data_IF_345313989655
#
_entry.id   IF_345313989655
#
_cell.length_a   1.000
_cell.length_b   1.000
_cell.length_c   1.000
_cell.angle_alpha   90.00
_cell.angle_beta   90.00
_cell.angle_gamma   90.00
#
_symmetry.space_group_name_H-M   'P 1'
#
loop_
_entity.id
_entity.type
_entity.pdbx_description
1 polymer ?
#
# COMPACT_ATOMS: atom_id res chain seq x y z
N UNK A 1 2.78 0.74 8.87
CA UNK A 1 2.45 -0.59 8.37
C UNK A 1 3.43 -1.23 7.79
N UNK A 2 4.73 -2.12 8.98
CA UNK A 2 5.97 -3.06 8.40
C UNK A 2 5.11 -4.20 8.63
N UNK A 3 4.92 -5.07 7.31
CA UNK A 3 4.56 -6.48 7.75
C UNK A 3 4.92 -7.28 6.48
N UNK A 4 5.19 -8.52 7.18
CA UNK A 4 5.31 -9.66 5.65
C UNK A 4 4.15 -10.30 5.82
N UNK A 5 3.61 -10.11 4.65
CA UNK A 5 2.45 -11.50 4.42
C UNK A 5 2.64 -12.64 3.97
N UNK A 6 1.74 -13.53 4.33
CA UNK A 6 1.85 -14.79 3.71
C UNK A 6 0.67 -15.02 2.89
N UNK A 7 0.92 -15.95 1.56
CA UNK A 7 0.72 -15.61 0.45
C UNK A 7 -0.07 -16.88 0.83
N UNK A 8 0.96 -17.90 0.73
CA UNK A 8 0.87 -19.35 0.84
C UNK A 8 0.74 -19.74 2.15
N UNK A 9 -0.88 -19.87 2.40
CA UNK A 9 -1.26 -20.38 3.76
C UNK A 9 -2.26 -21.82 3.63
N UNK A 10 -1.89 -22.42 4.63
CA UNK A 10 -2.75 -24.03 4.19
C UNK A 10 -4.53 -23.55 4.42
N UNK A 11 -5.09 -23.58 4.95
CA UNK A 11 -6.52 -23.43 5.30
C UNK A 11 -7.22 -22.65 4.13
N UNK A 12 -6.17 -21.75 3.49
CA UNK A 12 -6.67 -20.70 2.19
C UNK A 12 -6.28 -20.80 0.67
N UNK A 13 -7.22 -21.06 0.06
CA UNK A 13 -7.11 -20.60 -1.31
C UNK A 13 -6.00 -19.53 -1.74
N UNK A 14 -5.25 -19.50 -2.57
CA UNK A 14 -4.15 -18.46 -2.41
C UNK A 14 -4.54 -17.21 -3.11
N UNK A 15 -5.44 -17.14 -3.87
CA UNK A 15 -6.27 -16.34 -4.99
C UNK A 15 -6.97 -15.72 -3.43
N UNK A 16 -7.92 -16.08 -2.77
CA UNK A 16 -7.91 -15.78 -1.81
C UNK A 16 -7.59 -14.94 -0.78
N UNK A 17 -6.37 -15.72 -0.63
CA UNK A 17 -5.68 -15.24 0.77
C UNK A 17 -4.81 -13.50 -0.44
N UNK A 18 -4.66 -13.68 -1.14
CA UNK A 18 -4.04 -12.51 -2.04
C UNK A 18 -5.08 -11.20 -1.84
N UNK A 19 -6.62 -11.18 -2.19
CA UNK A 19 -7.81 -10.43 -2.12
C UNK A 19 -7.53 -10.24 -0.71
N UNK A 20 -7.63 -10.90 0.52
CA UNK A 20 -7.09 -10.65 1.47
C UNK A 20 -6.41 -9.73 2.71
N UNK A 21 -5.39 -9.63 1.58
CA UNK A 21 -4.31 -9.27 2.05
C UNK A 21 -4.62 -7.53 1.38
N UNK A 22 -5.12 -7.50 0.49
CA UNK A 22 -5.26 -6.23 -0.41
C UNK A 22 -6.51 -5.47 0.19
N UNK A 23 -7.25 -6.42 1.00
CA UNK A 23 -8.55 -5.46 1.75
C UNK A 23 -7.54 -5.29 3.03
N UNK A 24 -6.64 -5.94 3.15
CA UNK A 24 -5.77 -5.30 4.65
C UNK A 24 -5.63 -3.94 4.50
N UNK A 25 -4.91 -4.10 3.46
CA UNK A 25 -3.74 -2.97 3.15
C UNK A 25 -4.90 -1.86 2.39
N UNK A 26 -5.71 -1.56 2.04
CA UNK A 26 -6.70 -0.82 1.85
C UNK A 26 -7.31 -0.34 3.08
N UNK A 27 -8.02 -0.97 4.11
CA UNK A 27 -8.41 -0.79 5.09
C UNK A 27 -7.65 -0.06 5.92
N UNK A 28 -6.12 -0.33 5.72
CA UNK A 28 -5.26 0.55 6.61
C UNK A 28 -4.88 1.66 5.96
N UNK A 29 -5.10 1.94 4.67
CA UNK A 29 -4.78 2.95 3.57
C UNK A 29 -6.00 4.08 4.19
N UNK A 30 -7.33 3.76 4.30
CA UNK A 30 -8.46 4.18 4.25
C UNK A 30 -8.50 5.30 5.83
N UNK A 31 -8.16 4.19 6.92
CA UNK A 31 -8.19 4.45 8.00
C UNK A 31 -7.06 5.63 8.24
N UNK A 32 -5.65 5.43 7.49
CA UNK A 32 -4.91 6.51 7.40
C UNK A 32 -5.28 7.86 6.96
N UNK A 33 -6.14 7.42 6.08
CA UNK A 33 -6.86 9.06 5.01
C UNK A 33 -7.30 9.72 5.89
N UNK A 34 -8.53 8.78 6.70
CA UNK A 34 -9.32 10.00 7.34
C UNK A 34 -8.90 10.64 8.34
N UNK A 35 -7.79 10.69 8.52
CA UNK A 35 -7.43 11.33 10.07
C UNK A 35 -7.05 12.32 9.40
N UNK A 36 -6.94 13.83 10.10
CA UNK A 36 -6.32 14.72 9.64
C UNK A 36 -4.87 15.17 9.91
N UNK A 37 -4.53 16.05 8.87
CA UNK A 37 -3.50 16.49 9.03
C UNK A 37 -2.65 17.03 9.89
N UNK A 38 -1.69 17.63 10.14
CA UNK A 38 -1.15 18.11 11.43
C UNK A 38 -1.44 19.76 10.80
N UNK A 39 -1.92 20.40 11.55
CA UNK A 39 -2.10 22.28 11.28
C UNK A 39 -0.64 21.97 10.73
N UNK A 40 -0.60 23.11 9.34
CA UNK A 40 0.15 23.44 8.52
C UNK A 40 0.36 22.32 7.37
N UNK A 41 -0.39 21.55 6.95
CA UNK A 41 -0.28 20.31 6.12
C UNK A 41 -1.48 20.06 5.94
N UNK A 42 -1.60 19.60 4.33
CA UNK A 42 -2.51 19.60 3.90
C UNK A 42 -2.83 18.26 3.37
N UNK A 43 -1.87 17.09 3.38
CA UNK A 43 -1.94 16.00 2.64
C UNK A 43 -1.75 14.65 3.65
N UNK A 44 -2.39 14.02 3.10
CA UNK A 44 -0.83 12.47 3.87
C UNK A 44 -0.39 11.69 2.43
N UNK A 45 0.43 11.54 2.52
CA UNK A 45 1.62 11.00 1.92
C UNK A 45 2.07 9.40 2.35
N UNK A 46 1.95 8.54 1.83
CA UNK A 46 2.51 6.88 2.11
C UNK A 46 3.75 6.93 1.47
N UNK A 47 4.82 6.67 2.77
CA UNK A 47 6.69 5.80 2.26
C UNK A 47 6.10 4.41 1.78
N UNK A 48 6.52 3.77 0.88
CA UNK A 48 5.97 2.19 0.54
C UNK A 48 7.35 1.61 0.26
N UNK A 49 7.48 0.84 0.66
CA UNK A 49 8.34 -0.34 0.40
C UNK A 49 7.99 -2.30 -0.08
N UNK A 50 8.43 -2.56 -0.76
CA UNK A 50 8.09 -3.98 -1.55
C UNK A 50 9.23 -4.95 -1.47
N UNK A 51 9.47 -5.90 -1.02
CA UNK A 51 10.23 -6.99 -1.59
C UNK A 51 9.95 -8.33 -0.92
N UNK A 52 10.98 -9.22 -1.06
CA UNK A 52 10.51 -10.49 -0.69
C UNK A 52 10.48 -10.75 0.99
N UNK A 53 11.79 -10.09 1.37
CA UNK A 53 12.21 -9.85 2.49
C UNK A 53 12.11 -8.50 3.07
N UNK A 54 12.07 -7.74 4.50
CA UNK A 54 12.47 -6.76 4.76
C UNK A 54 13.91 -5.87 4.25
N UNK A 55 14.61 -6.70 4.37
CA UNK A 55 16.08 -6.75 3.55
C UNK A 55 16.12 -6.01 2.11
N UNK A 56 15.54 -7.06 1.37
CA UNK A 56 15.22 -7.11 -0.13
C UNK A 56 14.47 -5.63 -0.41
N UNK A 57 13.28 -5.15 0.54
CA UNK A 57 12.16 -4.14 0.28
C UNK A 57 13.39 -3.13 -0.35
N UNK A 58 12.60 -2.15 -1.36
CA UNK A 58 13.10 -1.42 -1.88
C UNK A 58 12.05 -0.29 -2.23
N UNK A 59 12.03 0.98 -2.18
CA UNK A 59 10.96 1.78 -2.44
C UNK A 59 10.27 1.88 -3.35
N UNK A 60 8.85 2.03 -3.30
CA UNK A 60 8.06 1.59 -4.60
C UNK A 60 7.06 3.26 -4.53
N UNK A 61 6.18 3.38 -5.72
CA UNK A 61 5.38 4.78 -5.25
C UNK A 61 3.67 3.49 -4.77
N UNK A 62 3.32 4.61 -4.17
CA UNK A 62 1.87 4.20 -3.64
C UNK A 62 0.92 3.77 -4.42
N UNK A 63 0.85 4.17 -5.81
CA UNK A 63 -0.16 3.95 -6.57
C UNK A 63 0.73 2.57 -7.07
N UNK A 64 1.49 1.63 -7.08
CA UNK A 64 2.33 0.91 -7.55
C UNK A 64 2.02 -0.38 -6.06
N UNK A 65 1.52 -0.23 -5.09
CA UNK A 65 1.49 -1.13 -4.17
C UNK A 65 0.68 -2.44 -4.41
N UNK A 66 -0.92 -1.86 -5.14
CA UNK A 66 -1.73 -3.04 -5.43
C UNK A 66 -0.48 -3.94 -6.36
N UNK A 67 -0.08 -3.35 -7.83
CA UNK A 67 0.16 -3.75 -8.67
C UNK A 67 1.63 -4.77 -8.09
N UNK A 68 2.70 -4.19 -6.75
CA UNK A 68 3.01 -5.08 -6.44
C UNK A 68 2.73 -6.43 -5.70
N UNK A 69 1.63 -6.35 -5.21
CA UNK A 69 1.12 -7.87 -4.16
C UNK A 69 0.89 -8.50 -5.61
N UNK A 70 0.15 -8.14 -6.88
CA UNK A 70 -0.36 -9.17 -7.80
C UNK A 70 0.91 -9.87 -8.35
N UNK A 71 2.15 -8.67 -8.38
CA UNK A 71 3.52 -9.58 -8.79
C UNK A 71 3.97 -10.23 -7.93
N UNK A 72 3.83 -10.81 -6.77
CA UNK A 72 4.21 -11.30 -5.44
C UNK A 72 3.89 -12.29 -6.22
N UNK A 73 2.36 -12.58 -5.98
CA UNK A 73 1.37 -13.31 -6.16
C UNK A 73 1.55 -14.53 -7.70
N UNK A 74 2.11 -13.99 -8.41
CA UNK A 74 1.71 -14.36 -9.42
C UNK A 74 3.52 -15.00 -10.07
N UNK A 75 4.50 -14.40 -9.49
CA UNK A 75 6.05 -14.70 -8.94
C UNK A 75 5.96 -16.36 -8.41
N UNK A 76 4.65 -16.62 -7.78
CA UNK A 76 4.93 -17.44 -7.04
C UNK A 76 5.20 -17.51 -5.35
N UNK A 77 5.48 -15.65 -5.17
CA UNK A 77 5.96 -16.01 -3.68
C UNK A 77 5.33 -16.52 -2.80
N UNK A 78 5.81 -17.26 -1.87
CA UNK A 78 4.97 -17.95 -0.27
C UNK A 78 4.66 -16.21 0.44
N UNK A 79 5.35 -15.31 0.29
CA UNK A 79 5.31 -14.86 1.42
C UNK A 79 6.10 -13.37 0.76
N UNK A 80 5.22 -12.17 1.44
CA UNK A 80 6.71 -10.84 0.83
C UNK A 80 6.20 -9.83 1.82
N UNK A 81 7.33 -8.72 1.59
CA UNK A 81 7.43 -7.49 3.15
C UNK A 81 6.71 -5.94 2.47
N UNK A 82 5.67 -5.75 3.01
CA UNK A 82 5.35 -4.63 2.64
C UNK A 82 5.61 -3.74 3.58
N UNK A 83 6.12 -2.56 3.43
CA UNK A 83 6.08 -0.91 3.91
C UNK A 83 5.54 -0.27 3.58
N UNK A 84 4.42 0.73 4.40
CA UNK A 84 3.26 1.66 4.33
C UNK A 84 3.59 2.80 5.41
N UNK A 85 3.96 3.74 4.99
CA UNK A 85 4.43 4.76 6.69
C UNK A 85 3.52 6.08 5.82
N UNK A 86 2.83 6.53 6.80
CA UNK A 86 1.52 7.38 6.78
C UNK A 86 2.46 8.90 7.11
N UNK A 87 2.80 9.97 6.34
CA UNK A 87 3.22 10.97 6.40
C UNK A 87 2.62 12.01 6.32
N UNK A 88 2.54 13.36 7.12
CA UNK A 88 1.89 14.74 7.14
C UNK A 88 3.10 15.16 5.52
N UNK A 89 2.15 16.10 4.47
CA UNK A 89 3.07 17.11 3.40
C UNK A 89 2.50 17.94 3.37
N UNK A 90 2.99 18.81 2.45
CA UNK A 90 2.55 19.92 1.85
C UNK A 90 2.51 19.90 0.29
N UNK A 91 1.19 19.91 -0.74
CA UNK A 91 1.30 19.49 -2.00
C UNK A 91 0.76 21.11 -2.54
N UNK A 92 1.57 21.27 -3.59
CA UNK A 92 0.95 22.13 -4.31
C UNK A 92 -0.53 21.63 -5.22
N UNK A 93 -1.41 22.74 -5.68
CA UNK A 93 -2.57 22.37 -6.36
C UNK A 93 -2.46 21.58 -7.40
N UNK A 94 -1.63 21.75 -7.92
CA UNK A 94 -1.42 20.89 -9.27
C UNK A 94 -1.25 19.58 -9.21
N UNK A 95 -0.40 19.17 -7.31
CA UNK A 95 -0.09 17.65 -7.28
C UNK A 95 -1.30 17.21 -6.92
N UNK A 96 -2.45 18.36 -6.24
CA UNK A 96 -3.03 17.33 -5.57
C UNK A 96 -4.24 17.16 -6.86
N UNK A 97 -4.13 18.00 -7.71
CA UNK A 97 -5.46 17.59 -8.36
C UNK A 97 -4.86 15.84 -8.82
N UNK A 98 -3.85 15.77 -9.31
CA UNK A 98 -3.31 14.53 -9.79
C UNK A 98 -3.95 13.55 -8.98
N UNK A 99 -3.61 13.68 -7.51
CA UNK A 99 -4.17 12.92 -6.75
C UNK A 99 -4.74 12.35 -6.61
N UNK A 100 -5.94 13.42 -6.80
CA UNK A 100 -7.51 13.19 -7.03
C UNK A 100 -7.87 12.04 -8.28
N UNK A 101 -7.48 12.31 -8.99
CA UNK A 101 -7.20 11.46 -9.95
C UNK A 101 -7.09 10.04 -9.40
N UNK A 102 -6.02 9.83 -9.24
CA UNK A 102 -5.82 8.80 -8.56
C UNK A 102 -6.98 8.18 -7.75
N UNK A 103 -7.30 8.72 -6.89
CA UNK A 103 -8.53 8.28 -6.03
C UNK A 103 -9.21 8.20 -6.40
N UNK A 104 -9.86 8.57 -7.33
CA UNK A 104 -11.27 8.49 -8.40
C UNK A 104 -11.03 6.99 -8.84
N UNK A 105 -9.69 6.86 -9.13
CA UNK A 105 -9.40 5.31 -9.37
C UNK A 105 -9.73 4.29 -8.48
N UNK A 106 -9.44 4.43 -7.54
CA UNK A 106 -9.71 3.34 -6.53
C UNK A 106 -10.77 3.20 -5.90
N UNK A 107 -12.50 3.99 -6.54
CA UNK A 107 -13.33 3.42 -6.48
C UNK A 107 -13.82 2.18 -6.93
#
# INVERSE_FOLDING_TARGET
MKKTFQINVTNKNRDRQVDSIKNEVRKYIKREKSKRPPEGFNFLAFDCKFGKTADEATEIKFVDVTKSIDFAASEGYDSFYLELIARADIKKVKEIEELEDDEEISE
#
